data_IF_934606079297
#
_entry.id   IF_934606079297
#
_cell.length_a   1.000
_cell.length_b   1.000
_cell.length_c   1.000
_cell.angle_alpha   90.00
_cell.angle_beta   90.00
_cell.angle_gamma   90.00
#
_symmetry.space_group_name_H-M   'P 1'
#
loop_
_entity.id
_entity.type
_entity.pdbx_description
1 polymer ?
#
# COMPACT_ATOMS: atom_id res chain seq x y z
N UNK A 1 9.05 -2.83 -4.39
CA UNK A 1 9.77 -3.15 -3.44
C UNK A 1 10.28 -2.22 -2.44
N UNK A 2 10.75 -1.25 -2.75
CA UNK A 2 11.72 -0.17 -1.72
C UNK A 2 10.39 0.24 -0.50
N UNK A 3 9.37 0.56 -1.63
CA UNK A 3 7.94 0.77 -0.66
C UNK A 3 7.58 0.32 0.30
N UNK A 4 7.91 -1.24 0.26
CA UNK A 4 7.53 -2.34 1.02
C UNK A 4 8.66 -1.97 2.32
N UNK A 5 9.67 -2.32 1.96
CA UNK A 5 10.72 -1.47 2.99
C UNK A 5 10.71 -0.32 3.86
N UNK A 6 10.13 0.43 3.21
CA UNK A 6 10.02 1.51 3.82
C UNK A 6 8.96 1.38 4.51
N UNK A 7 8.10 0.73 4.28
CA UNK A 7 6.29 0.94 5.28
C UNK A 7 7.08 -0.14 6.55
N UNK A 8 7.65 -1.08 6.75
CA UNK A 8 7.93 -1.66 7.58
C UNK A 8 8.93 -0.77 8.29
N UNK A 9 9.66 -0.03 8.26
CA UNK A 9 10.33 0.64 8.63
C UNK A 9 10.00 1.65 9.50
N UNK A 10 8.88 2.46 9.00
CA UNK A 10 8.27 3.46 9.31
C UNK A 10 6.76 3.11 10.80
N UNK A 11 6.80 1.46 10.64
CA UNK A 11 5.37 1.00 11.29
C UNK A 11 4.25 1.56 10.46
N UNK A 12 4.37 1.14 8.73
CA UNK A 12 3.08 1.34 8.49
C UNK A 12 1.97 0.06 8.44
N UNK A 13 1.05 0.39 8.79
CA UNK A 13 -0.68 -0.61 9.08
C UNK A 13 -0.69 -1.30 7.75
N UNK A 14 -0.71 -0.98 6.71
CA UNK A 14 -0.91 -1.29 5.06
C UNK A 14 -0.13 -0.34 4.31
N UNK A 15 -0.03 -1.00 3.11
CA UNK A 15 0.11 -0.58 1.74
C UNK A 15 -0.42 -0.47 0.63
N UNK A 16 -1.27 0.33 0.24
CA UNK A 16 -2.21 0.84 -0.63
C UNK A 16 -1.23 0.85 -2.22
N UNK A 17 -1.34 -0.18 -3.22
CA UNK A 17 -1.03 0.18 -4.85
C UNK A 17 -1.76 0.77 -5.64
N UNK A 18 -1.37 1.84 -5.76
CA UNK A 18 -2.44 3.62 -6.96
C UNK A 18 -2.43 2.66 -8.09
N UNK A 19 -3.16 3.44 -8.61
CA UNK A 19 -3.44 2.86 -10.67
C UNK A 19 -2.87 1.23 -11.02
N UNK A 20 -3.90 0.92 -10.15
CA UNK A 20 -3.61 -0.72 -10.80
C UNK A 20 -1.95 -1.36 -11.05
N UNK A 21 -0.98 -0.14 -10.51
CA UNK A 21 0.22 -0.84 -10.82
C UNK A 21 0.48 -1.97 -10.56
N UNK A 22 1.30 -3.20 -11.00
CA UNK A 22 1.50 -4.56 -10.97
C UNK A 22 2.35 -4.92 -9.90
N UNK A 23 1.56 -5.95 -8.93
CA UNK A 23 2.71 -6.30 -7.90
C UNK A 23 3.35 -7.02 -8.07
N UNK A 24 4.38 -6.87 -7.51
CA UNK A 24 6.00 -7.77 -8.42
C UNK A 24 5.76 -9.24 -7.09
N UNK A 25 6.46 -9.84 -7.51
CA UNK A 25 6.66 -11.35 -6.24
C UNK A 25 7.14 -11.05 -5.36
N UNK A 26 8.04 -10.44 -5.31
CA UNK A 26 9.21 -9.63 -4.46
C UNK A 26 8.94 -8.51 -3.40
N UNK A 27 7.93 -7.99 -4.65
CA UNK A 27 6.63 -7.23 -2.97
C UNK A 27 5.59 -8.00 -2.32
N UNK A 28 5.07 -9.07 -2.59
CA UNK A 28 4.54 -10.14 -2.24
C UNK A 28 5.37 -10.86 -1.01
N UNK A 29 6.23 -11.37 -1.37
CA UNK A 29 7.53 -11.82 -0.55
C UNK A 29 7.60 -10.76 0.85
N UNK A 30 8.21 -9.77 0.34
CA UNK A 30 8.54 -8.82 0.90
C UNK A 30 7.29 -8.67 2.68
N UNK A 31 6.38 -8.17 1.69
CA UNK A 31 5.01 -8.10 2.64
C UNK A 31 4.82 -8.96 3.32
N UNK A 32 4.76 -10.42 3.02
CA UNK A 32 4.36 -11.39 3.78
C UNK A 32 5.84 -11.37 5.40
N UNK A 33 7.03 -11.41 5.02
CA UNK A 33 7.50 -11.31 5.85
C UNK A 33 7.76 -10.09 6.86
N UNK A 34 7.29 -9.05 6.26
CA UNK A 34 6.97 -8.19 7.41
C UNK A 34 5.71 -7.62 7.60
N UNK A 35 4.57 -8.75 7.74
CA UNK A 35 3.52 -8.70 8.20
C UNK A 35 2.76 -7.73 7.44
N UNK A 36 3.61 -6.99 6.70
CA UNK A 36 2.48 -6.06 6.10
C UNK A 36 0.93 -5.91 4.95
N UNK A 37 0.03 -5.73 5.47
CA UNK A 37 -1.21 -5.76 4.02
C UNK A 37 -0.56 -5.04 3.13
N UNK A 38 -1.29 -5.57 2.14
CA UNK A 38 -1.00 -5.38 0.36
C UNK A 38 -2.49 -4.59 -0.21
N UNK A 39 -2.89 -4.08 -0.55
CA UNK A 39 -3.83 -3.35 -1.49
C UNK A 39 -3.33 -3.04 -2.52
N UNK A 40 -4.52 -3.10 -3.57
CA UNK A 40 -4.48 -2.66 -4.77
C UNK A 40 -5.82 -1.84 -5.33
N UNK A 41 -5.92 -0.77 -6.06
CA UNK A 41 -6.65 -0.35 -6.35
C UNK A 41 -6.55 0.64 -7.53
N UNK A 42 -7.69 0.48 -8.64
CA UNK A 42 -7.87 1.02 -9.79
C UNK A 42 -7.73 2.84 -9.75
N UNK A 43 -7.79 3.53 -8.81
CA UNK A 43 -7.89 4.84 -8.45
C UNK A 43 -6.72 5.61 -8.67
N UNK A 44 -6.35 6.74 -9.23
CA UNK A 44 -4.79 7.32 -8.74
C UNK A 44 -4.81 7.69 -7.99
N UNK A 45 -3.51 7.85 -7.51
CA UNK A 45 -2.83 8.16 -6.15
C UNK A 45 -3.49 9.43 -5.33
N UNK A 46 -3.87 10.56 -6.06
CA UNK A 46 -4.53 11.31 -5.46
C UNK A 46 -6.25 10.95 -5.02
N UNK A 47 -6.73 10.86 -5.73
CA UNK A 47 -8.08 9.89 -5.79
C UNK A 47 -8.18 8.99 -4.40
N UNK A 48 -7.03 8.38 -4.81
CA UNK A 48 -7.00 7.11 -3.21
C UNK A 48 -6.79 7.58 -2.34
N UNK A 49 -5.97 8.61 -2.41
CA UNK A 49 -5.44 9.38 -0.59
C UNK A 49 -6.92 9.92 -0.51
N UNK A 50 -7.48 11.15 -1.68
CA UNK A 50 -8.90 11.85 -0.82
C UNK A 50 -9.71 10.65 -0.38
N UNK A 51 -10.24 9.52 -1.20
CA UNK A 51 -10.56 8.52 -0.68
C UNK A 51 -10.90 7.95 0.72
N UNK A 52 -9.41 7.40 1.13
CA UNK A 52 -9.33 7.37 2.18
C UNK A 52 -9.22 8.31 3.51
N UNK A 53 -8.50 9.54 3.14
CA UNK A 53 -8.78 10.73 4.16
C UNK A 53 -10.30 10.62 4.62
N UNK A 54 -11.31 10.89 3.57
CA UNK A 54 -12.68 11.10 3.90
C UNK A 54 -13.16 10.16 4.89
N UNK A 55 -12.68 8.69 4.41
CA UNK A 55 -13.06 7.37 5.36
C UNK A 55 -12.48 7.39 6.63
N UNK A 56 -11.93 8.04 6.73
CA UNK A 56 -10.41 8.13 8.40
C UNK A 56 -11.38 9.25 9.15
N UNK A 57 -11.92 10.32 8.43
CA UNK A 57 -12.62 11.61 9.22
C UNK A 57 -14.05 10.78 9.58
N UNK A 58 -14.60 9.87 9.52
CA UNK A 58 -15.99 8.86 10.35
C UNK A 58 -15.69 8.39 10.92
#
# INVERSE_FOLDING_TARGET
>A
EQSIRSAGIVGSEAVVIANNKTVTEGMLELAKDQGIPLFCTRFPKYEACVRLGRLMET
#
